data_IF_357332326765
#
_entry.id   IF_357332326765
#
_cell.length_a   1.000
_cell.length_b   1.000
_cell.length_c   1.000
_cell.angle_alpha   90.00
_cell.angle_beta   90.00
_cell.angle_gamma   90.00
#
_symmetry.space_group_name_H-M   'P 1'
#
loop_
_entity.id
_entity.type
_entity.pdbx_description
1 polymer ?
#
# COMPACT_ATOMS: atom_id res chain seq x y z
N UNK A 1 54.43 5.80 37.94
CA UNK A 1 55.25 4.56 38.01
C UNK A 1 54.80 3.21 37.56
N UNK A 2 55.37 2.87 36.90
CA UNK A 2 57.06 1.97 37.40
C UNK A 2 56.53 1.14 38.46
N UNK A 3 56.63 -0.36 38.39
CA UNK A 3 57.78 -1.15 37.84
C UNK A 3 57.62 -2.89 37.87
N UNK A 4 57.27 -3.23 36.43
CA UNK A 4 57.59 -4.89 36.10
C UNK A 4 58.80 -5.59 37.13
N UNK A 5 58.37 -7.38 36.66
CA UNK A 5 59.03 -8.29 36.95
C UNK A 5 59.71 -8.56 38.31
N UNK A 6 59.70 -9.87 38.25
CA UNK A 6 60.15 -11.86 37.91
C UNK A 6 60.86 -12.30 38.42
N UNK A 7 60.99 -13.68 38.64
CA UNK A 7 61.81 -14.55 38.96
C UNK A 7 61.89 -15.34 39.85
N UNK A 8 61.90 -16.34 40.64
CA UNK A 8 61.95 -17.91 40.25
C UNK A 8 62.13 -18.92 41.21
N UNK A 9 62.38 -20.54 40.87
CA UNK A 9 62.94 -21.55 41.33
C UNK A 9 63.19 -21.93 42.71
N UNK A 10 63.54 -22.88 43.69
CA UNK A 10 63.46 -24.33 42.65
C UNK A 10 63.28 -25.38 43.62
N UNK A 11 63.29 -26.81 43.39
CA UNK A 11 63.96 -28.21 44.31
C UNK A 11 63.17 -28.48 45.52
N UNK A 12 62.70 -29.74 46.09
CA UNK A 12 63.65 -31.31 45.36
C UNK A 12 62.15 -32.16 45.98
N UNK A 13 63.26 -33.56 45.47
CA UNK A 13 62.46 -34.64 45.67
C UNK A 13 62.93 -35.63 46.84
N UNK A 14 61.94 -36.88 47.18
CA UNK A 14 62.44 -38.43 47.90
C UNK A 14 61.70 -39.03 47.35
N UNK A 15 61.68 -40.35 47.31
CA UNK A 15 61.64 -41.60 46.36
C UNK A 15 61.19 -43.08 47.51
N UNK A 16 61.08 -44.30 46.67
CA UNK A 16 60.90 -45.27 46.93
C UNK A 16 59.54 -45.93 48.02
N UNK A 17 59.07 -47.32 47.68
CA UNK A 17 59.96 -48.49 47.23
C UNK A 17 58.87 -49.27 46.88
N UNK A 18 59.99 -50.13 45.98
CA UNK A 18 58.94 -51.71 45.26
C UNK A 18 58.60 -52.78 46.13
N UNK A 19 57.54 -53.47 45.34
CA UNK A 19 57.29 -55.05 45.37
C UNK A 19 57.47 -55.69 44.28
N UNK A 20 57.68 -56.98 44.09
CA UNK A 20 57.75 -57.60 42.13
C UNK A 20 56.27 -58.69 42.40
N UNK A 21 56.36 -58.76 41.21
CA UNK A 21 55.18 -60.03 41.03
C UNK A 21 55.20 -60.43 39.47
N UNK A 22 55.96 -61.15 38.39
CA UNK A 22 56.13 -61.43 37.36
C UNK A 22 56.02 -63.19 37.14
N UNK A 23 55.90 -63.84 35.97
CA UNK A 23 55.72 -63.27 34.68
C UNK A 23 54.64 -64.48 34.22
N UNK A 24 54.05 -64.90 32.81
CA UNK A 24 54.50 -63.80 31.52
C UNK A 24 53.21 -64.18 30.60
N UNK A 25 52.80 -63.91 29.61
CA UNK A 25 52.98 -63.46 28.65
C UNK A 25 51.85 -62.80 27.51
N UNK A 26 51.86 -62.72 26.02
CA UNK A 26 53.01 -62.71 25.19
C UNK A 26 53.07 -61.84 24.00
N UNK A 27 54.08 -61.24 23.29
CA UNK A 27 53.96 -60.42 22.18
C UNK A 27 53.13 -59.42 21.66
N UNK A 28 53.41 -57.85 22.24
CA UNK A 28 53.14 -56.67 21.71
C UNK A 28 52.84 -56.07 19.73
N UNK A 29 51.94 -55.58 19.56
CA UNK A 29 51.61 -54.21 18.81
C UNK A 29 50.29 -53.46 18.50
N UNK A 30 50.15 -51.92 18.66
CA UNK A 30 51.19 -51.27 18.36
C UNK A 30 50.59 -49.91 18.74
N UNK A 31 50.85 -48.68 18.43
CA UNK A 31 50.19 -47.51 19.28
C UNK A 31 49.47 -46.41 18.65
N UNK A 32 48.94 -45.71 18.58
CA UNK A 32 47.71 -44.88 18.65
C UNK A 32 48.12 -44.42 17.06
N UNK A 33 47.07 -44.43 16.31
CA UNK A 33 47.03 -42.55 15.09
C UNK A 33 45.28 -42.68 14.66
N UNK A 34 45.28 -41.57 14.47
CA UNK A 34 44.28 -41.33 13.60
C UNK A 34 43.45 -41.88 13.29
N UNK A 35 41.72 -41.76 13.51
CA UNK A 35 40.41 -42.36 12.77
C UNK A 35 39.59 -40.71 12.56
N UNK A 36 39.62 -40.30 11.65
CA UNK A 36 38.36 -38.83 11.21
C UNK A 36 37.34 -38.85 10.67
N UNK A 37 36.21 -38.97 10.37
CA UNK A 37 35.11 -39.24 9.33
C UNK A 37 33.87 -39.05 10.48
N UNK A 38 33.21 -37.94 10.18
CA UNK A 38 32.77 -36.95 8.75
C UNK A 38 31.71 -37.59 8.25
N UNK A 39 30.50 -36.66 9.13
CA UNK A 39 29.22 -36.67 9.27
C UNK A 39 28.55 -34.82 8.86
N UNK A 40 28.45 -34.46 7.62
CA UNK A 40 28.11 -33.01 7.35
C UNK A 40 27.17 -33.40 6.24
N UNK A 41 27.05 -33.96 5.69
CA UNK A 41 26.20 -34.33 4.45
C UNK A 41 25.27 -34.25 4.04
N UNK A 42 24.84 -34.69 5.11
CA UNK A 42 23.26 -34.68 4.98
C UNK A 42 22.10 -33.42 5.65
N UNK A 43 22.90 -32.88 6.60
CA UNK A 43 22.01 -31.66 6.50
C UNK A 43 22.55 -30.29 5.46
N UNK A 44 23.47 -29.92 4.66
CA UNK A 44 23.59 -29.74 3.60
C UNK A 44 22.35 -30.13 2.79
N UNK A 45 22.38 -31.05 2.03
CA UNK A 45 21.87 -31.60 1.18
C UNK A 45 19.93 -31.46 1.66
N UNK A 46 19.81 -31.63 2.88
CA UNK A 46 18.03 -31.05 2.92
C UNK A 46 18.12 -29.69 3.03
N UNK A 47 18.77 -28.66 3.44
CA UNK A 47 18.67 -27.54 3.49
C UNK A 47 18.23 -26.71 2.16
N UNK A 48 19.58 -27.04 1.12
CA UNK A 48 19.87 -27.00 0.09
C UNK A 48 18.53 -27.56 -0.95
N UNK A 49 17.77 -28.91 -0.58
CA UNK A 49 16.83 -29.52 -1.05
C UNK A 49 15.72 -28.73 -1.19
N UNK A 50 14.78 -28.12 0.41
CA UNK A 50 14.17 -27.29 0.59
C UNK A 50 14.35 -26.07 0.29
N UNK A 51 15.56 -25.21 0.23
CA UNK A 51 15.47 -24.01 -0.17
C UNK A 51 15.75 -23.69 -1.82
N UNK A 52 16.04 -24.66 -2.53
CA UNK A 52 16.30 -24.77 -4.16
C UNK A 52 15.06 -23.97 -4.91
N UNK A 53 13.31 -23.88 -4.55
CA UNK A 53 12.28 -23.65 -5.02
C UNK A 53 12.00 -22.39 -3.57
N UNK A 54 12.61 -21.37 -3.22
CA UNK A 54 12.26 -20.05 -2.18
C UNK A 54 12.67 -19.12 -2.94
N UNK A 55 12.64 -18.11 -2.81
CA UNK A 55 13.13 -16.59 -3.07
C UNK A 55 13.93 -16.12 -1.28
N UNK A 56 14.90 -15.05 -1.73
CA UNK A 56 15.81 -15.28 -1.11
C UNK A 56 14.42 -13.56 -0.08
N UNK A 57 14.85 -14.30 1.04
CA UNK A 57 13.67 -13.51 2.37
C UNK A 57 12.25 -14.24 2.20
N UNK A 58 11.79 -15.39 1.33
CA UNK A 58 10.79 -15.80 1.40
C UNK A 58 10.32 -16.50 3.22
N UNK A 59 9.52 -16.51 3.55
CA UNK A 59 8.59 -17.55 4.44
C UNK A 59 7.90 -18.28 4.36
N UNK A 60 8.53 -19.55 4.85
CA UNK A 60 7.59 -20.64 4.46
C UNK A 60 7.39 -21.71 5.51
N UNK A 61 6.09 -22.43 5.45
CA UNK A 61 5.78 -23.30 6.46
C UNK A 61 6.38 -24.90 6.21
N UNK A 62 6.88 -25.43 7.34
CA UNK A 62 7.43 -27.21 7.00
C UNK A 62 6.02 -28.32 7.26
N UNK A 63 5.08 -27.66 7.85
CA UNK A 63 4.43 -28.69 8.31
C UNK A 63 2.94 -27.40 7.98
N UNK A 64 2.07 -28.45 7.05
CA UNK A 64 0.46 -27.36 6.77
C UNK A 64 -0.66 -28.39 8.00
N UNK A 65 -0.81 -28.07 8.70
CA UNK A 65 -1.89 -28.34 9.89
C UNK A 65 -2.27 -27.37 10.94
N UNK A 66 -3.60 -27.64 10.94
CA UNK A 66 -4.51 -26.30 11.62
C UNK A 66 -4.15 -26.20 13.37
N UNK A 67 -3.85 -24.95 13.47
CA UNK A 67 -3.48 -25.34 15.39
C UNK A 67 -2.51 -24.22 15.41
N UNK A 68 -1.79 -24.65 15.76
CA UNK A 68 -0.34 -23.91 16.51
C UNK A 68 0.74 -23.47 16.02
N UNK A 69 0.68 -24.53 15.27
CA UNK A 69 1.74 -25.09 14.00
C UNK A 69 1.61 -23.65 13.03
N UNK A 70 0.63 -23.26 12.87
CA UNK A 70 0.29 -22.14 11.80
C UNK A 70 1.12 -20.84 12.06
N UNK A 71 1.80 -20.65 13.39
CA UNK A 71 2.49 -19.58 13.72
C UNK A 71 4.11 -19.96 13.10
N UNK A 72 4.37 -21.08 13.26
CA UNK A 72 5.68 -21.13 12.63
C UNK A 72 6.14 -21.25 11.29
N UNK A 73 7.37 -20.60 10.80
CA UNK A 73 7.83 -20.20 9.66
C UNK A 73 8.95 -20.12 9.49
N UNK A 74 9.73 -20.39 8.64
CA UNK A 74 11.30 -20.70 8.32
C UNK A 74 11.27 -20.15 7.17
N UNK A 75 12.81 -19.35 6.64
CA UNK A 75 13.10 -18.58 5.56
C UNK A 75 14.38 -19.07 5.70
N UNK A 76 15.13 -19.36 4.26
CA UNK A 76 16.45 -19.90 3.63
C UNK A 76 17.12 -18.21 4.04
N UNK A 77 17.98 -18.41 4.90
CA UNK A 77 19.31 -17.42 4.67
C UNK A 77 20.63 -17.89 4.32
N UNK A 78 21.62 -16.61 3.78
CA UNK A 78 23.13 -17.62 3.56
C UNK A 78 23.55 -18.11 4.87
N UNK A 79 23.18 -18.14 6.21
CA UNK A 79 23.30 -18.84 7.07
C UNK A 79 22.90 -20.09 7.52
N UNK A 80 22.46 -20.70 6.54
CA UNK A 80 21.56 -21.48 6.74
C UNK A 80 19.70 -21.11 7.15
N UNK A 81 19.22 -22.29 7.37
CA UNK A 81 17.05 -22.00 8.27
C UNK A 81 17.26 -21.19 9.46
N UNK A 82 16.53 -20.08 9.40
CA UNK A 82 16.10 -19.23 10.18
C UNK A 82 14.51 -19.43 10.63
N UNK A 83 14.08 -19.17 11.89
CA UNK A 83 12.94 -20.03 11.83
C UNK A 83 12.37 -18.65 12.88
N UNK A 84 11.06 -18.39 12.62
CA UNK A 84 10.04 -17.38 13.59
C UNK A 84 9.13 -17.75 14.38
N UNK A 85 8.15 -17.59 14.88
CA UNK A 85 7.03 -17.48 15.64
C UNK A 85 6.12 -16.67 16.48
N UNK A 86 4.92 -16.21 15.18
CA UNK A 86 4.36 -15.23 15.67
C UNK A 86 3.60 -15.24 17.08
N UNK A 87 3.47 -14.16 17.66
CA UNK A 87 2.89 -13.72 19.07
C UNK A 87 1.75 -14.51 19.11
N UNK A 88 1.51 -14.70 20.67
CA UNK A 88 -0.10 -15.51 20.85
C UNK A 88 -0.98 -14.30 19.97
N UNK A 89 -2.01 -15.36 19.60
CA UNK A 89 -3.02 -14.77 18.67
C UNK A 89 -2.86 -14.64 17.67
N UNK A 90 -1.89 -13.83 17.23
CA UNK A 90 -1.67 -14.17 15.69
C UNK A 90 -1.19 -15.10 15.31
N UNK A 91 -1.30 -15.35 13.94
CA UNK A 91 -0.77 -16.60 12.85
C UNK A 91 -0.11 -15.75 12.00
N UNK A 92 0.61 -16.53 10.66
CA UNK A 92 1.47 -15.85 10.00
C UNK A 92 0.46 -16.35 8.41
N UNK A 93 0.77 -15.16 8.17
CA UNK A 93 -0.39 -15.20 6.50
C UNK A 93 1.33 -15.57 5.56
N UNK A 94 0.97 -16.90 4.42
CA UNK A 94 1.85 -16.95 3.94
C UNK A 94 1.75 -15.86 2.42
N UNK A 95 0.89 -15.27 1.98
CA UNK A 95 0.98 -14.68 0.83
C UNK A 95 1.29 -13.34 1.37
N UNK A 96 1.11 -12.17 2.36
CA UNK A 96 0.98 -11.44 3.35
C UNK A 96 2.82 -11.16 3.38
N UNK A 97 3.34 -12.23 3.89
CA UNK A 97 4.33 -12.63 4.85
C UNK A 97 4.60 -11.90 5.81
N UNK A 98 3.52 -11.95 6.81
CA UNK A 98 3.60 -10.96 7.65
C UNK A 98 2.40 -11.85 8.86
N UNK A 99 2.80 -11.66 10.09
CA UNK A 99 1.67 -12.07 11.46
C UNK A 99 0.62 -11.51 11.30
N UNK A 100 -0.45 -11.56 11.13
CA UNK A 100 -1.87 -11.45 11.27
C UNK A 100 -2.89 -12.38 11.99
N UNK A 101 -4.14 -11.33 12.62
CA UNK A 101 -4.70 -12.17 13.29
C UNK A 101 -5.80 -13.68 12.78
N UNK A 102 -5.69 -14.20 14.10
CA UNK A 102 -6.27 -15.81 13.33
C UNK A 102 -7.38 -15.79 12.73
N UNK A 103 -8.44 -15.16 12.78
CA UNK A 103 -9.43 -14.81 11.72
C UNK A 103 -9.34 -14.14 10.45
N UNK A 104 -8.23 -13.25 9.86
CA UNK A 104 -7.76 -13.31 8.80
C UNK A 104 -6.76 -14.06 7.81
N UNK A 105 -6.19 -14.76 8.78
CA UNK A 105 -5.49 -15.89 7.89
C UNK A 105 -5.92 -17.15 7.17
N UNK A 106 -6.81 -16.96 6.27
CA UNK A 106 -7.32 -18.38 5.88
C UNK A 106 -6.28 -19.04 5.02
N UNK A 107 -5.01 -18.81 4.70
CA UNK A 107 -4.30 -19.54 4.11
C UNK A 107 -3.24 -20.71 4.96
N UNK A 108 -3.44 -20.65 6.32
CA UNK A 108 -3.04 -21.74 7.04
C UNK A 108 -2.74 -23.24 6.94
N UNK A 109 -3.18 -23.58 5.36
CA UNK A 109 -2.84 -24.98 4.74
C UNK A 109 -2.06 -24.67 4.42
N UNK A 110 -1.43 -23.85 3.47
CA UNK A 110 -0.01 -23.23 2.86
C UNK A 110 0.84 -23.90 3.37
N UNK A 111 2.20 -24.56 2.45
CA UNK A 111 3.08 -24.31 2.97
C UNK A 111 4.38 -23.11 2.02
N UNK A 112 4.42 -23.39 1.08
CA UNK A 112 5.06 -22.48 0.03
C UNK A 112 3.86 -21.27 -0.46
N UNK A 113 4.47 -19.86 -0.53
CA UNK A 113 3.84 -18.89 -1.41
C UNK A 113 3.43 -19.32 -2.38
N UNK A 114 2.51 -19.25 -3.29
CA UNK A 114 1.95 -19.50 -4.68
C UNK A 114 2.81 -19.25 -5.93
N UNK A 115 4.00 -20.02 -6.39
CA UNK A 115 4.62 -18.82 -7.10
C UNK A 115 3.59 -18.72 -8.74
N UNK A 116 3.11 -17.90 -8.81
CA UNK A 116 2.02 -17.42 -10.15
C UNK A 116 3.36 -17.54 -11.25
N UNK A 117 2.98 -18.04 -12.19
CA UNK A 117 3.99 -17.78 -13.61
C UNK A 117 3.88 -16.37 -13.99
N UNK A 118 5.22 -15.88 -14.38
CA UNK A 118 5.04 -14.72 -14.97
C UNK A 118 5.28 -14.34 -16.60
N UNK A 119 5.06 -13.50 -16.92
CA UNK A 119 5.20 -13.43 -18.46
C UNK A 119 6.31 -13.15 -19.24
N UNK A 120 6.77 -13.48 -20.22
CA UNK A 120 8.44 -12.89 -20.91
C UNK A 120 8.49 -11.93 -21.42
N UNK A 121 8.13 -10.67 -20.83
CA UNK A 121 8.05 -9.47 -21.37
C UNK A 121 9.48 -8.59 -21.87
N UNK A 122 11.01 -9.52 -21.13
CA UNK A 122 12.13 -8.74 -21.26
C UNK A 122 12.68 -10.07 -21.70
N UNK A 123 12.96 -10.04 -22.75
CA UNK A 123 13.68 -11.35 -23.28
C UNK A 123 14.85 -10.60 -24.17
N UNK A 124 16.14 -11.13 -24.37
CA UNK A 124 17.05 -10.55 -25.59
C UNK A 124 16.98 -10.69 -27.12
N UNK A 125 16.06 -11.23 -27.68
CA UNK A 125 15.06 -11.27 -28.76
C UNK A 125 13.85 -11.32 -28.74
N UNK A 126 13.07 -10.74 -29.31
CA UNK A 126 11.70 -10.71 -29.35
C UNK A 126 10.75 -11.53 -29.45
N UNK A 127 10.07 -12.09 -28.65
CA UNK A 127 9.20 -13.40 -29.08
C UNK A 127 8.40 -13.56 -29.77
N UNK A 128 7.34 -12.32 -29.46
CA UNK A 128 6.42 -11.65 -30.54
C UNK A 128 6.55 -10.91 -31.45
N UNK A 129 4.93 -10.82 -31.97
CA UNK A 129 5.24 -9.75 -33.19
C UNK A 129 4.78 -8.26 -32.41
N UNK A 130 5.17 -7.04 -33.59
CA UNK A 130 4.54 -5.98 -32.45
C UNK A 130 3.06 -5.41 -32.35
N UNK A 131 3.07 -5.63 -31.20
CA UNK A 131 1.25 -5.49 -30.76
C UNK A 131 0.78 -6.56 -29.76
N UNK A 132 2.08 -7.50 -29.94
CA UNK A 132 1.76 -8.78 -29.11
C UNK A 132 2.84 -9.12 -28.39
N UNK A 133 1.95 -9.60 -26.61
CA UNK A 133 2.99 -10.04 -25.84
C UNK A 133 3.50 -11.41 -25.19
N UNK A 134 4.39 -12.02 -24.43
CA UNK A 134 5.03 -13.48 -24.39
C UNK A 134 3.94 -13.94 -22.92
N UNK A 135 3.39 -14.60 -23.27
CA UNK A 135 2.99 -15.47 -21.89
C UNK A 135 4.09 -16.20 -21.02
N UNK A 136 3.97 -16.73 -19.90
CA UNK A 136 5.08 -17.64 -19.07
C UNK A 136 5.41 -19.15 -20.12
N UNK A 137 4.17 -19.54 -20.90
CA UNK A 137 4.16 -20.71 -21.94
C UNK A 137 5.35 -20.39 -23.09
N UNK A 138 5.43 -18.79 -23.66
CA UNK A 138 5.76 -18.60 -24.67
C UNK A 138 4.90 -18.52 -26.05
N UNK A 139 3.75 -18.88 -25.71
CA UNK A 139 2.36 -18.38 -25.94
C UNK A 139 2.19 -17.06 -26.28
N UNK A 140 1.77 -16.07 -27.41
CA UNK A 140 1.85 -14.99 -27.74
C UNK A 140 0.08 -14.70 -28.42
N UNK A 141 0.10 -13.74 -26.63
CA UNK A 141 -1.62 -12.68 -27.13
C UNK A 141 -1.34 -11.38 -27.39
N UNK A 142 -2.46 -10.83 -27.72
CA UNK A 142 -2.58 -9.60 -27.98
C UNK A 142 -2.42 -8.31 -26.47
N UNK A 143 -1.13 -7.42 -27.16
CA UNK A 143 -1.44 -6.55 -25.46
C UNK A 143 -2.17 -5.95 -25.01
N UNK A 144 -3.22 -6.08 -25.24
CA UNK A 144 -4.47 -5.27 -24.86
C UNK A 144 -5.40 -6.67 -24.19
N UNK A 145 -4.85 -7.73 -23.99
CA UNK A 145 -5.43 -8.67 -23.25
C UNK A 145 -4.61 -8.96 -21.88
N UNK A 146 -3.40 -8.65 -21.87
CA UNK A 146 -2.75 -8.26 -20.54
C UNK A 146 -3.70 -7.27 -19.59
N UNK A 147 -3.82 -8.15 -18.29
CA UNK A 147 -3.87 -7.34 -16.90
C UNK A 147 -5.52 -6.71 -17.33
N UNK A 148 -6.42 -7.63 -17.72
CA UNK A 148 -7.41 -7.45 -18.36
C UNK A 148 -8.42 -7.89 -17.33
N UNK A 149 -8.37 -8.42 -16.20
CA UNK A 149 -9.01 -9.53 -15.40
C UNK A 149 -9.48 -10.88 -15.87
N UNK A 150 -9.12 -10.91 -16.73
CA UNK A 150 -9.10 -12.43 -17.64
C UNK A 150 -8.21 -13.46 -17.87
N UNK A 151 -8.31 -14.98 -17.82
CA UNK A 151 -6.77 -15.31 -18.33
C UNK A 151 -6.85 -15.78 -19.85
N UNK A 152 -6.45 -15.11 -20.79
CA UNK A 152 -6.36 -15.52 -22.11
C UNK A 152 -5.00 -16.35 -22.54
N UNK A 153 -4.07 -16.21 -21.83
CA UNK A 153 -2.50 -16.52 -21.57
C UNK A 153 -3.25 -18.46 -21.24
N UNK A 154 -2.73 -19.25 -21.84
CA UNK A 154 -3.31 -20.71 -21.46
C UNK A 154 -2.07 -21.35 -19.96
N UNK A 155 -1.28 -20.56 -19.32
CA UNK A 155 -0.90 -20.30 -18.02
C UNK A 155 -1.71 -19.34 -17.36
N UNK A 156 -2.36 -18.42 -17.71
CA UNK A 156 -2.57 -17.50 -16.86
C UNK A 156 -1.68 -16.46 -16.48
N UNK A 157 -0.52 -16.23 -16.67
CA UNK A 157 0.13 -15.26 -16.85
C UNK A 157 -0.01 -14.08 -16.72
N UNK A 158 -0.54 -13.79 -17.79
CA UNK A 158 -1.16 -12.60 -18.28
C UNK A 158 -1.70 -11.55 -16.72
N UNK A 159 -2.32 -12.01 -16.35
CA UNK A 159 -2.71 -11.74 -14.70
C UNK A 159 -2.07 -11.97 -13.69
N UNK A 160 -0.65 -12.40 -13.82
CA UNK A 160 0.51 -12.56 -12.61
C UNK A 160 1.09 -11.30 -12.63
N UNK A 161 0.96 -10.20 -14.13
CA UNK A 161 2.27 -9.55 -13.73
C UNK A 161 1.57 -7.70 -13.46
N UNK A 162 0.28 -7.57 -12.91
CA UNK A 162 -0.49 -6.30 -13.49
C UNK A 162 -0.13 -5.39 -12.01
N UNK A 163 1.09 -5.06 -11.49
CA UNK A 163 1.36 -3.98 -10.39
C UNK A 163 1.79 -2.56 -11.09
N UNK A 164 2.09 -1.94 -10.38
CA UNK A 164 2.58 -0.54 -10.85
C UNK A 164 3.85 -0.50 -11.97
N UNK A 165 4.62 -1.77 -10.88
CA UNK A 165 5.71 -1.95 -11.50
C UNK A 165 6.49 -2.94 -13.15
N UNK A 166 5.33 -3.62 -12.75
CA UNK A 166 5.82 -4.43 -13.94
C UNK A 166 4.39 -4.36 -14.93
N UNK A 167 3.27 -3.64 -14.74
CA UNK A 167 2.25 -4.18 -16.09
C UNK A 167 2.54 -3.62 -17.17
N UNK A 168 2.60 -4.37 -18.20
CA UNK A 168 2.61 -3.96 -19.80
C UNK A 168 2.08 -2.79 -20.03
N UNK A 169 0.88 -2.45 -19.79
CA UNK A 169 -0.17 -1.83 -20.24
C UNK A 169 0.14 0.38 -18.93
N UNK A 170 1.15 -0.36 -18.24
CA UNK A 170 0.72 0.86 -17.17
C UNK A 170 0.89 2.31 -18.38
N UNK A 171 0.69 3.07 -17.60
CA UNK A 171 0.87 4.55 -18.44
C UNK A 171 2.07 5.05 -18.27
N UNK A 172 2.85 5.53 -19.17
CA UNK A 172 4.81 6.11 -18.63
C UNK A 172 4.46 6.98 -17.77
N UNK A 173 5.67 7.55 -17.36
CA UNK A 173 5.87 8.55 -16.39
C UNK A 173 5.51 9.81 -17.33
N UNK A 174 5.43 10.56 -16.35
CA UNK A 174 4.78 12.17 -17.15
C UNK A 174 5.61 12.96 -17.94
N UNK A 175 5.47 13.60 -18.94
CA UNK A 175 6.34 14.13 -20.09
C UNK A 175 5.37 15.63 -20.39
N UNK A 176 5.90 16.64 -19.71
CA UNK A 176 5.43 17.87 -19.65
C UNK A 176 5.43 18.22 -21.40
N UNK A 177 5.62 17.82 -22.20
CA UNK A 177 5.85 18.13 -23.65
C UNK A 177 4.78 17.63 -23.77
N UNK A 178 4.17 16.83 -23.64
CA UNK A 178 2.84 16.42 -24.03
C UNK A 178 1.50 16.79 -23.08
N UNK A 179 1.56 16.48 -21.68
CA UNK A 179 0.64 16.95 -20.47
C UNK A 179 0.61 18.24 -20.83
N UNK A 180 -0.53 19.06 -21.22
CA UNK A 180 -0.25 20.53 -21.76
C UNK A 180 -1.56 20.64 -20.76
N UNK A 181 -1.70 21.80 -20.20
CA UNK A 181 -3.08 22.64 -19.71
C UNK A 181 -3.82 22.81 -20.34
N UNK A 182 -5.65 23.00 -20.59
CA UNK A 182 -6.24 22.88 -19.46
C UNK A 182 -6.57 21.01 -19.03
N UNK A 183 -5.73 20.78 -20.07
CA UNK A 183 -6.59 19.01 -20.18
C UNK A 183 -6.29 18.12 -19.75
N UNK A 184 -4.83 18.48 -19.27
CA UNK A 184 -3.77 17.60 -18.82
C UNK A 184 -2.51 18.63 -17.74
N UNK A 185 -2.31 17.63 -16.56
CA UNK A 185 -1.49 18.05 -16.13
C UNK A 185 -0.95 17.12 -15.19
N UNK A 186 0.79 17.34 -14.68
CA UNK A 186 1.37 16.40 -14.57
C UNK A 186 3.14 16.65 -13.84
N UNK A 187 3.27 16.54 -13.27
CA UNK A 187 5.03 16.81 -12.77
C UNK A 187 5.70 15.10 -12.67
N UNK A 188 7.25 15.48 -12.23
CA UNK A 188 7.79 14.35 -12.15
C UNK A 188 7.90 13.46 -11.00
N UNK A 189 7.27 13.94 -9.53
CA UNK A 189 7.20 14.00 -8.68
C UNK A 189 6.00 14.70 -7.77
N UNK A 190 5.03 15.24 -8.86
CA UNK A 190 3.99 16.06 -8.11
C UNK A 190 3.72 17.22 -7.76
N UNK A 191 5.14 17.36 -7.43
CA UNK A 191 5.34 18.98 -6.38
C UNK A 191 5.05 19.98 -7.24
N UNK A 192 5.68 20.03 -8.78
CA UNK A 192 5.83 20.83 -9.31
C UNK A 192 4.58 21.69 -9.32
N UNK A 193 4.68 23.47 -9.46
CA UNK A 193 3.20 24.18 -9.23
C UNK A 193 2.69 24.56 -10.48
N UNK A 194 1.19 24.21 -11.03
CA UNK A 194 0.82 24.81 -12.34
C UNK A 194 1.08 25.90 -12.67
N UNK A 195 1.79 25.47 -14.21
CA UNK A 195 1.97 26.92 -15.40
C UNK A 195 3.73 27.42 -14.69
N UNK A 196 4.26 26.63 -13.27
CA UNK A 196 5.52 27.37 -13.12
C UNK A 196 5.49 28.58 -12.32
N UNK A 197 4.19 28.74 -11.72
CA UNK A 197 4.35 30.22 -10.66
C UNK A 197 4.78 30.14 -9.76
N UNK A 198 5.51 31.21 -9.17
CA UNK A 198 6.22 30.95 -7.87
C UNK A 198 4.79 31.45 -6.86
N UNK A 199 5.76 30.39 -5.47
CA UNK A 199 4.47 29.45 -4.79
C UNK A 199 3.57 31.30 -3.75
N UNK A 200 4.35 32.37 -3.83
CA UNK A 200 4.57 33.53 -3.50
C UNK A 200 2.67 34.12 -4.10
N UNK A 201 2.70 34.21 -4.96
CA UNK A 201 1.63 34.61 -6.17
C UNK A 201 0.76 33.23 -6.13
N UNK A 202 0.98 32.38 -5.71
CA UNK A 202 -0.15 31.26 -5.38
C UNK A 202 -1.41 31.40 -4.85
N UNK A 203 -3.07 31.43 -4.86
CA UNK A 203 -3.84 31.38 -3.48
C UNK A 203 -3.71 29.96 -3.03
N UNK A 204 -3.41 30.24 -1.61
CA UNK A 204 -3.57 28.97 -1.09
C UNK A 204 -4.92 28.65 -0.86
N UNK A 205 -5.08 27.30 -1.46
CA UNK A 205 -6.40 26.36 -1.46
C UNK A 205 -6.83 25.78 -0.53
N UNK A 206 -8.43 25.38 -0.14
CA UNK A 206 -8.33 24.72 0.88
C UNK A 206 -9.42 23.96 0.86
N UNK A 207 -9.85 22.60 0.41
CA UNK A 207 -10.57 21.69 0.15
C UNK A 207 -11.59 21.16 1.52
N UNK A 208 -12.28 21.88 2.17
CA UNK A 208 -12.94 21.29 3.53
C UNK A 208 -14.13 20.16 2.48
N UNK A 209 -13.93 19.17 3.03
CA UNK A 209 -14.77 18.15 2.37
C UNK A 209 -15.75 17.55 3.93
N UNK A 210 -17.25 17.46 3.53
CA UNK A 210 -17.85 16.06 4.43
C UNK A 210 -18.42 15.47 3.78
N UNK A 211 -17.81 14.01 3.77
CA UNK A 211 -17.97 12.10 3.53
C UNK A 211 -19.50 12.56 4.03
N UNK A 212 -20.24 10.98 3.41
CA UNK A 212 -21.34 10.66 3.79
C UNK A 212 -22.28 11.30 3.84
N UNK A 213 -23.94 10.24 4.59
CA UNK A 213 -25.06 11.44 4.45
C UNK A 213 -25.86 12.70 5.14
N UNK A 214 -26.10 13.46 4.27
CA UNK A 214 -26.72 14.81 4.66
C UNK A 214 -28.35 14.67 4.99
N UNK A 215 -28.22 14.80 6.40
CA UNK A 215 -29.63 15.21 6.77
C UNK A 215 -29.55 15.44 8.60
N UNK A 216 -30.45 15.42 9.01
CA UNK A 216 -30.98 16.13 10.61
C UNK A 216 -29.92 16.10 11.09
N UNK A 217 -28.66 15.29 11.34
CA UNK A 217 -28.00 15.22 12.33
C UNK A 217 -26.86 16.07 11.73
N UNK A 218 -26.39 16.52 10.55
CA UNK A 218 -25.33 17.61 10.54
C UNK A 218 -26.04 18.75 9.55
N UNK A 219 -26.97 19.06 9.18
CA UNK A 219 -27.55 20.13 8.59
C UNK A 219 -27.56 21.02 9.68
N UNK A 220 -27.65 21.45 10.87
CA UNK A 220 -27.56 22.44 11.54
C UNK A 220 -25.74 23.05 11.84
N UNK A 221 -25.27 21.55 11.90
CA UNK A 221 -23.63 21.89 12.16
C UNK A 221 -23.08 22.64 10.57
N UNK A 222 -23.66 22.17 9.49
CA UNK A 222 -23.07 23.14 8.00
C UNK A 222 -23.82 24.08 8.22
N UNK A 223 -25.23 24.58 8.94
CA UNK A 223 -25.58 26.00 8.77
C UNK A 223 -24.67 26.61 9.93
N UNK A 224 -24.22 25.95 11.04
CA UNK A 224 -22.92 27.21 11.73
C UNK A 224 -21.53 27.70 11.37
N UNK A 225 -21.40 26.59 10.72
CA UNK A 225 -19.97 26.61 9.73
C UNK A 225 -20.28 27.45 8.50
N UNK A 226 -21.09 27.29 7.78
CA UNK A 226 -21.54 28.13 6.23
C UNK A 226 -22.56 29.12 6.64
N UNK A 227 -22.33 29.90 7.52
CA UNK A 227 -23.35 30.97 8.24
C UNK A 227 -23.32 31.97 7.27
N UNK A 228 -22.65 32.36 5.90
CA UNK A 228 -22.60 33.33 5.31
C UNK A 228 -21.86 34.79 5.51
N UNK A 229 -21.13 34.54 7.11
CA UNK A 229 -20.35 35.22 7.58
C UNK A 229 -18.49 34.95 7.28
N UNK A 230 -18.35 34.28 6.87
CA UNK A 230 -17.13 33.38 6.80
C UNK A 230 -16.84 33.99 5.00
N UNK A 231 -15.82 34.60 5.19
CA UNK A 231 -15.76 34.94 2.99
C UNK A 231 -14.32 34.59 2.98
N UNK A 232 -13.92 34.37 1.95
CA UNK A 232 -12.54 34.23 1.06
C UNK A 232 -12.52 36.04 0.75
N UNK A 233 -11.23 35.79 0.51
CA UNK A 233 -10.83 37.41 0.25
C UNK A 233 -11.24 38.15 -0.67
N UNK A 234 -11.88 37.57 -1.78
CA UNK A 234 -12.73 37.96 -3.05
C UNK A 234 -14.14 38.41 -2.77
N UNK A 235 -14.51 38.30 -1.44
CA UNK A 235 -15.60 38.85 -0.74
C UNK A 235 -17.18 37.22 -0.53
N UNK A 236 -16.68 36.55 -1.61
CA UNK A 236 -17.26 35.51 -1.33
C UNK A 236 -17.58 34.40 -0.18
N UNK A 237 -18.53 34.01 -0.15
CA UNK A 237 -18.91 33.23 1.00
C UNK A 237 -18.23 31.55 0.69
N UNK A 238 -17.36 31.13 2.10
CA UNK A 238 -16.56 29.88 1.86
C UNK A 238 -16.96 29.12 1.44
N UNK A 239 -16.59 28.38 0.62
CA UNK A 239 -17.56 26.99 0.20
C UNK A 239 -16.57 25.63 0.87
N UNK A 240 -17.41 24.14 0.39
CA UNK A 240 -16.93 23.30 0.70
C UNK A 240 -18.18 22.09 -0.20
N UNK A 241 -17.33 20.71 -0.12
CA UNK A 241 -17.54 19.94 -1.23
C UNK A 241 -17.80 18.68 -0.51
N UNK A 242 -19.17 17.80 -0.99
CA UNK A 242 -19.85 16.86 -0.14
C UNK A 242 -20.11 15.85 -0.93
N UNK A 243 -19.52 14.87 -0.28
CA UNK A 243 -19.31 13.49 -0.85
C UNK A 243 -20.35 12.73 -0.70
N UNK A 244 -21.67 13.00 -0.92
CA UNK A 244 -22.66 12.29 -0.73
C UNK A 244 -22.78 10.85 -0.75
N UNK A 245 -23.34 9.80 0.28
CA UNK A 245 -23.99 8.68 0.26
C UNK A 245 -25.48 7.79 0.08
N UNK A 246 -26.16 7.70 -0.45
CA UNK A 246 -27.43 7.82 -0.76
C UNK A 246 -28.08 7.35 0.49
N UNK A 247 -28.09 6.71 1.38
CA UNK A 247 -28.68 5.92 2.57
C UNK A 247 -28.49 6.84 3.85
N UNK A 248 -29.79 7.20 4.09
CA UNK A 248 -30.62 8.20 4.93
C UNK A 248 -30.43 9.91 4.60
N UNK A 249 -29.80 10.29 3.07
CA UNK A 249 -29.79 11.38 3.18
C UNK A 249 -31.27 11.76 2.84
N UNK A 250 -30.88 13.04 3.27
CA UNK A 250 -31.92 14.70 2.53
C UNK A 250 -31.88 15.17 1.72
N UNK A 251 -32.50 14.80 0.88
CA UNK A 251 -32.53 15.39 -0.83
C UNK A 251 -33.10 16.80 -0.88
N UNK A 252 -33.34 16.67 0.05
CA UNK A 252 -33.73 18.53 -0.12
C UNK A 252 -32.93 19.81 0.57
N UNK A 253 -31.92 18.67 1.44
CA UNK A 253 -31.39 19.52 2.50
C UNK A 253 -29.77 19.30 0.87
N UNK A 254 -29.51 18.19 0.79
CA UNK A 254 -28.53 18.55 -1.00
C UNK A 254 -28.83 19.58 -1.36
N UNK A 255 -30.13 19.79 -2.32
CA UNK A 255 -30.72 20.79 -3.10
C UNK A 255 -30.46 22.02 -2.36
N UNK A 256 -30.49 22.37 -1.45
CA UNK A 256 -30.44 23.82 -0.60
C UNK A 256 -28.98 23.79 -0.31
N UNK A 257 -27.71 22.62 0.09
CA UNK A 257 -26.68 23.03 -0.17
C UNK A 257 -25.99 23.18 -1.42
N UNK A 258 -26.34 22.38 -2.28
CA UNK A 258 -26.01 23.05 -3.92
C UNK A 258 -26.39 24.67 -4.74
N UNK A 259 -27.63 24.71 -3.64
CA UNK A 259 -28.22 26.36 -3.96
C UNK A 259 -27.18 27.24 -3.17
N UNK A 260 -26.27 27.28 -2.26
CA UNK A 260 -25.62 27.85 -1.50
C UNK A 260 -24.26 27.85 -2.39
N UNK A 261 -23.98 27.03 -3.02
CA UNK A 261 -23.06 27.47 -4.16
C UNK A 261 -22.19 26.31 -3.92
N UNK A 262 -22.63 25.74 -2.84
CA UNK A 262 -21.35 24.51 -2.16
C UNK A 262 -21.29 22.75 -3.17
N UNK A 263 -20.33 22.49 -3.42
CA UNK A 263 -20.30 21.45 -4.19
C UNK A 263 -20.54 20.03 -3.94
N UNK A 264 -21.23 19.18 -4.81
CA UNK A 264 -21.96 17.80 -4.67
C UNK A 264 -21.26 16.68 -5.29
N UNK A 265 -20.91 15.44 -4.49
CA UNK A 265 -20.06 14.49 -5.31
C UNK A 265 -20.61 13.25 -4.54
N UNK A 266 -20.07 11.79 -5.41
CA UNK A 266 -21.07 10.53 -5.05
C UNK A 266 -20.33 10.02 -3.86
N UNK A 267 -20.46 9.45 -3.27
CA UNK A 267 -20.20 8.27 -1.87
C UNK A 267 -20.86 7.06 -1.94
N UNK A 268 -20.79 6.73 -3.28
CA UNK A 268 -21.83 5.53 -3.43
C UNK A 268 -23.32 5.60 -3.00
N UNK A 269 -24.10 4.84 -3.53
CA UNK A 269 -25.36 4.39 -3.14
C UNK A 269 -25.34 3.28 -1.92
N UNK A 270 -24.60 2.02 -1.28
CA UNK A 270 -25.05 1.12 -0.70
C UNK A 270 -23.98 1.58 0.52
N UNK A 271 -22.96 2.44 -0.32
CA UNK A 271 -21.61 2.03 1.59
C UNK A 271 -21.56 0.91 2.33
N UNK A 272 -21.32 0.27 1.10
CA UNK A 272 -21.31 -1.40 1.07
C UNK A 272 -19.48 -1.34 2.08
N UNK A 273 -19.76 -2.10 3.64
CA UNK A 273 -19.12 -2.16 4.63
C UNK A 273 -17.98 -3.56 4.12
N UNK A 274 -18.33 -3.83 3.15
CA UNK A 274 -17.00 -4.97 2.57
C UNK A 274 -16.10 -4.64 2.06
N UNK A 275 -14.69 -3.87 2.79
CA UNK A 275 -13.44 -3.15 2.00
C UNK A 275 -13.11 -3.72 0.80
N UNK A 276 -13.13 -5.54 1.13
CA UNK A 276 -12.95 -6.13 -0.28
C UNK A 276 -13.48 -6.14 -1.54
N UNK A 277 -14.95 -5.85 -1.53
CA UNK A 277 -16.29 -5.72 -2.40
C UNK A 277 -15.24 -4.17 -3.18
N UNK A 278 -14.97 -3.24 -2.60
CA UNK A 278 -14.61 -2.12 -3.82
C UNK A 278 -13.39 -2.06 -4.23
N UNK A 279 -12.33 -2.87 -3.73
CA UNK A 279 -10.67 -2.91 -4.29
C UNK A 279 -11.04 -4.04 -5.43
N UNK A 280 -11.76 -4.71 -5.66
CA UNK A 280 -12.53 -6.12 -6.32
C UNK A 280 -13.75 -5.59 -7.54
N UNK A 281 -13.88 -4.76 -7.39
CA UNK A 281 -15.34 -4.20 -8.13
C UNK A 281 -15.33 -4.55 -9.65
N UNK A 282 -16.17 -4.38 -10.43
CA UNK A 282 -15.95 -4.28 -11.65
C UNK A 282 -16.70 -3.12 -12.22
N UNK A 283 -16.36 -2.76 -13.22
CA UNK A 283 -16.99 -1.18 -14.22
C UNK A 283 -18.13 -1.32 -13.61
N UNK A 284 -18.80 -2.46 -14.00
CA UNK A 284 -20.78 -2.44 -13.93
C UNK A 284 -20.98 -2.27 -12.05
N UNK A 285 -19.88 -2.62 -11.57
CA UNK A 285 -20.35 -2.45 -9.90
C UNK A 285 -20.07 -1.26 -9.52
N UNK A 286 -18.91 -0.78 -9.98
CA UNK A 286 -18.71 0.64 -10.03
C UNK A 286 -19.59 1.65 -10.30
N UNK A 287 -20.00 1.35 -11.84
CA UNK A 287 -21.53 1.82 -12.28
C UNK A 287 -22.53 2.36 -11.71
N UNK A 288 -22.71 1.04 -10.87
CA UNK A 288 -24.08 1.05 -10.23
C UNK A 288 -24.20 1.67 -8.80
N UNK A 289 -23.00 1.79 -7.91
CA UNK A 289 -22.42 2.38 -7.27
C UNK A 289 -22.62 4.36 -7.64
N UNK A 290 -21.81 4.37 -8.44
CA UNK A 290 -21.33 6.04 -8.53
C UNK A 290 -22.30 6.37 -9.57
N UNK A 291 -22.39 6.50 -10.58
CA UNK A 291 -23.01 7.01 -11.94
C UNK A 291 -24.81 6.65 -11.37
N UNK A 292 -24.80 5.42 -11.11
CA UNK A 292 -26.06 5.47 -9.87
C UNK A 292 -26.34 6.52 -8.95
N UNK A 293 -25.61 6.87 -7.93
CA UNK A 293 -25.76 7.78 -7.15
C UNK A 293 -25.74 9.80 -7.70
N UNK A 294 -24.78 9.46 -8.62
CA UNK A 294 -25.17 10.74 -9.24
C UNK A 294 -26.64 10.87 -9.76
N UNK A 295 -27.04 9.87 -10.29
CA UNK A 295 -28.72 9.56 -11.23
C UNK A 295 -29.82 9.88 -10.15
N UNK A 296 -29.30 9.21 -8.72
CA UNK A 296 -30.11 9.85 -7.55
C UNK A 296 -30.27 11.06 -7.43
N UNK A 297 -28.61 11.50 -7.23
CA UNK A 297 -28.83 12.70 -6.73
C UNK A 297 -30.02 14.23 -7.42
N UNK A 298 -29.39 14.06 -8.79
CA UNK A 298 -29.88 15.18 -9.66
C UNK A 298 -31.15 14.84 -9.51
N UNK A 299 -31.99 13.80 -9.66
CA UNK A 299 -33.48 13.47 -9.74
C UNK A 299 -33.82 13.88 -8.17
N UNK A 300 -33.28 13.39 -7.60
CA UNK A 300 -33.69 14.00 -6.04
C UNK A 300 -33.59 15.26 -5.11
N UNK A 301 -32.21 15.72 -5.51
CA UNK A 301 -32.18 17.09 -5.12
C UNK A 301 -32.63 18.03 -6.62
N UNK A 302 -32.92 17.77 -8.03
CA UNK A 302 -33.01 18.42 -9.19
C UNK A 302 -32.05 19.13 -9.22
N UNK A 303 -30.27 18.60 -9.71
CA UNK A 303 -29.90 19.21 -10.35
C UNK A 303 -29.90 18.64 -11.58
N UNK A 304 -29.50 20.38 -12.44
CA UNK A 304 -29.91 20.33 -13.86
C UNK A 304 -28.35 20.60 -14.86
N UNK A 305 -27.57 20.58 -14.22
CA UNK A 305 -26.57 21.50 -14.47
C UNK A 305 -25.23 21.07 -15.18
N UNK A 306 -25.16 19.64 -14.64
CA UNK A 306 -24.44 18.55 -14.69
C UNK A 306 -22.97 18.86 -13.91
N UNK A 307 -23.50 19.31 -12.66
CA UNK A 307 -22.33 19.87 -11.89
C UNK A 307 -21.95 18.68 -10.92
N UNK A 308 -22.66 17.23 -10.35
CA UNK A 308 -21.94 16.26 -9.92
C UNK A 308 -21.15 15.33 -10.76
N UNK A 309 -20.07 16.03 -10.40
CA UNK A 309 -18.74 15.71 -11.39
C UNK A 309 -17.46 14.84 -10.80
N UNK A 310 -17.57 15.15 -9.02
CA UNK A 310 -16.73 14.77 -8.04
C UNK A 310 -17.04 12.99 -7.42
N UNK A 311 -16.17 12.59 -7.62
CA UNK A 311 -16.00 11.32 -6.97
C UNK A 311 -15.34 10.63 -5.47
N UNK A 312 -15.65 10.12 -4.57
CA UNK A 312 -14.56 9.81 -3.85
C UNK A 312 -15.63 8.13 -2.93
N UNK A 313 -14.66 7.14 -3.27
CA UNK A 313 -14.42 5.79 -2.47
C UNK A 313 -14.66 5.34 -0.85
N UNK A 314 -16.10 4.53 -0.53
CA UNK A 314 -16.24 4.22 0.42
C UNK A 314 -14.68 3.58 1.29
N UNK A 315 -14.53 4.35 2.65
CA UNK A 315 -13.51 3.91 3.22
C UNK A 315 -11.83 4.01 2.50
N UNK A 316 -12.08 4.99 1.47
CA UNK A 316 -10.77 5.21 0.31
C UNK A 316 -10.11 4.12 0.29
N UNK A 317 -10.98 3.32 -0.58
CA UNK A 317 -10.41 1.89 -1.48
C UNK A 317 -10.34 1.89 -2.67
N UNK A 318 -9.56 2.27 -3.07
CA UNK A 318 -9.13 2.58 -4.65
C UNK A 318 -9.54 1.17 -5.72
N UNK A 319 -10.05 1.37 -6.52
CA UNK A 319 -10.60 0.34 -7.54
C UNK A 319 -9.93 -0.47 -8.92
N UNK A 320 -9.07 -0.28 -8.98
CA UNK A 320 -7.45 -0.34 -9.92
C UNK A 320 -8.42 0.26 -10.88
N UNK A 321 -8.04 -0.15 -11.93
CA UNK A 321 -8.42 0.57 -13.71
C UNK A 321 -9.72 0.40 -13.38
N UNK A 322 -10.34 -0.65 -13.07
CA UNK A 322 -11.85 -1.11 -12.81
C UNK A 322 -12.29 0.66 -12.27
N UNK A 323 -12.12 1.25 -11.44
CA UNK A 323 -12.68 2.63 -11.01
C UNK A 323 -12.55 3.32 -12.48
N UNK A 324 -11.73 4.01 -12.61
CA UNK A 324 -10.82 4.67 -13.31
C UNK A 324 -11.52 4.57 -15.11
N UNK A 325 -11.42 3.58 -15.68
CA UNK A 325 -12.57 3.47 -16.94
C UNK A 325 -14.10 3.55 -16.45
N UNK A 326 -14.87 3.27 -15.53
CA UNK A 326 -15.98 3.38 -15.39
C UNK A 326 -15.72 5.16 -15.44
N UNK A 327 -15.13 5.73 -14.58
CA UNK A 327 -15.43 7.52 -14.48
C UNK A 327 -14.93 8.04 -15.90
N UNK A 328 -14.35 7.55 -16.42
CA UNK A 328 -14.05 7.80 -17.80
C UNK A 328 -15.23 7.55 -18.84
N UNK A 329 -15.56 6.20 -18.80
CA UNK A 329 -17.00 6.00 -19.82
C UNK A 329 -18.50 6.78 -18.80
N UNK A 330 -18.18 7.13 -17.82
CA UNK A 330 -19.21 8.06 -17.23
C UNK A 330 -19.12 9.63 -17.53
N UNK A 331 -18.19 10.06 -17.88
CA UNK A 331 -17.48 11.28 -17.87
C UNK A 331 -17.82 12.09 -16.29
N UNK A 332 -17.29 11.41 -15.14
CA UNK A 332 -16.52 12.06 -14.29
C UNK A 332 -15.75 12.94 -14.46
N UNK A 333 -15.14 13.92 -13.65
CA UNK A 333 -14.47 14.96 -13.90
C UNK A 333 -12.75 14.39 -12.75
N UNK A 334 -13.40 14.03 -11.71
CA UNK A 334 -12.40 13.56 -10.97
C UNK A 334 -12.68 12.58 -9.62
N UNK A 335 -11.77 11.48 -9.20
CA UNK A 335 -11.60 11.22 -8.19
C UNK A 335 -10.51 12.14 -6.42
N UNK A 336 -11.35 11.68 -6.19
CA UNK A 336 -10.38 12.48 -4.56
C UNK A 336 -10.51 10.81 -3.81
N UNK A 337 -9.85 10.26 -3.81
CA UNK A 337 -9.83 8.91 -3.26
C UNK A 337 -7.87 8.13 -2.78
N UNK A 338 -7.34 8.21 -4.23
CA UNK A 338 -6.13 7.61 -4.00
C UNK A 338 -5.38 9.01 -2.41
N UNK A 339 -4.52 8.17 -2.00
CA UNK A 339 -3.88 8.76 -0.50
C UNK A 339 -2.91 9.23 -1.06
N UNK A 340 -1.64 10.13 -0.73
CA UNK A 340 -0.35 10.25 -1.06
C UNK A 340 0.17 10.21 0.25
N UNK A 341 1.18 9.52 0.95
CA UNK A 341 1.97 9.33 2.42
C UNK A 341 2.90 10.14 2.07
N UNK A 342 2.62 10.89 3.38
CA UNK A 342 2.96 11.92 4.14
C UNK A 342 4.75 12.43 3.61
N UNK A 343 4.30 13.32 2.73
CA UNK A 343 5.31 14.13 1.84
C UNK A 343 5.53 15.60 2.04
N UNK A 344 6.89 15.96 1.82
CA UNK A 344 7.07 17.57 2.42
C UNK A 344 7.81 17.65 0.89
N UNK A 345 7.67 18.89 0.04
CA UNK A 345 6.60 19.39 -0.27
C UNK A 345 5.17 18.34 -0.29
N UNK A 346 4.17 18.86 0.10
CA UNK A 346 2.85 17.78 -0.37
C UNK A 346 2.76 17.96 -1.58
N UNK A 347 1.75 16.62 -2.77
CA UNK A 347 1.50 16.79 -4.25
C UNK A 347 0.27 17.50 -4.59
N UNK A 348 0.55 18.48 -5.77
CA UNK A 348 -0.58 19.08 -6.18
C UNK A 348 -1.72 17.75 -6.73
N UNK A 349 -2.76 18.27 -7.54
CA UNK A 349 -3.54 17.24 -8.36
C UNK A 349 -3.00 17.02 -9.28
N UNK A 350 -3.24 15.81 -9.91
CA UNK A 350 -2.49 15.64 -10.85
C UNK A 350 -3.34 14.76 -12.50
N UNK A 351 -3.54 14.71 -13.48
CA UNK A 351 -4.10 13.77 -14.29
C UNK A 351 -3.84 12.70 -14.80
N UNK A 352 -4.29 11.56 -14.26
CA UNK A 352 -4.43 10.11 -14.66
C UNK A 352 -4.15 9.72 -16.29
N UNK A 353 -3.55 9.99 -16.88
CA UNK A 353 -3.10 10.31 -18.68
C UNK A 353 -1.27 9.56 -18.27
N UNK A 354 -0.76 9.64 -17.05
CA UNK A 354 0.67 9.25 -16.95
C UNK A 354 0.40 8.36 -15.55
N UNK A 355 1.62 8.09 -15.38
CA UNK A 355 1.77 7.00 -13.94
C UNK A 355 1.76 8.30 -12.92
N UNK A 356 1.07 7.67 -11.89
CA UNK A 356 0.93 8.15 -10.71
C UNK A 356 2.64 8.78 -9.66
N UNK A 357 2.77 9.97 -9.65
CA UNK A 357 4.05 10.40 -9.07
C UNK A 357 4.03 9.76 -7.63
N UNK A 358 3.46 9.15 -7.13
CA UNK A 358 3.78 8.48 -5.94
C UNK A 358 3.33 7.29 -6.06
N UNK A 359 3.87 6.22 -4.48
CA UNK A 359 3.53 5.25 -4.63
C UNK A 359 2.29 5.08 -3.88
N UNK A 360 0.82 3.64 -4.51
CA UNK A 360 0.14 3.50 -3.96
C UNK A 360 0.00 3.28 -2.48
N UNK A 361 -0.79 3.74 -1.58
CA UNK A 361 -0.79 3.46 -0.30
C UNK A 361 -1.45 3.20 0.74
N UNK A 362 -1.31 3.12 1.38
CA UNK A 362 -2.87 2.54 2.32
C UNK A 362 -2.73 0.60 2.26
N UNK A 363 -3.51 0.19 3.49
CA UNK A 363 -3.42 -1.54 3.45
C UNK A 363 -4.55 -2.10 2.22
N UNK A 364 -3.75 -3.06 1.64
CA UNK A 364 -4.03 -3.22 0.59
C UNK A 364 -4.42 -2.69 -0.66
N UNK A 365 -4.07 -1.98 -1.10
CA UNK A 365 -4.86 -0.85 -2.02
C UNK A 365 -4.54 -1.42 -3.53
N UNK A 366 -5.43 -1.37 -4.76
CA UNK A 366 -5.38 -1.46 -5.85
C UNK A 366 -5.08 -0.10 -6.60
N UNK A 367 -4.05 0.91 -6.71
CA UNK A 367 -4.04 2.06 -7.71
C UNK A 367 -4.76 1.67 -8.90
N UNK A 368 -4.87 2.10 -9.94
CA UNK A 368 -4.96 2.34 -11.27
C UNK A 368 -3.60 2.34 -12.05
N UNK A 369 -3.65 1.62 -12.75
CA UNK A 369 -1.90 1.51 -13.65
C UNK A 369 -1.99 2.00 -14.72
N UNK A 370 -3.24 1.74 -15.65
CA UNK A 370 -2.89 2.21 -16.71
C UNK A 370 -3.45 3.79 -17.20
N UNK A 371 -3.49 4.30 -17.97
CA UNK A 371 -3.62 5.81 -18.53
C UNK A 371 -5.11 6.02 -18.42
N UNK A 372 -6.22 7.18 -17.96
CA UNK A 372 -7.60 7.44 -18.23
C UNK A 372 -7.93 8.71 -17.84
N UNK A 373 -8.55 9.06 -18.54
CA UNK A 373 -9.13 10.62 -19.02
C UNK A 373 -9.59 11.50 -17.40
N UNK A 374 -8.76 11.06 -16.61
CA UNK A 374 -9.59 11.41 -14.94
C UNK A 374 -8.62 12.60 -13.95
N UNK A 375 -9.11 13.37 -13.28
CA UNK A 375 -8.16 14.43 -12.59
C UNK A 375 -8.29 13.10 -11.43
N UNK A 376 -7.36 13.52 -10.42
CA UNK A 376 -7.22 13.13 -8.94
C UNK A 376 -6.96 14.24 -7.88
N UNK A 377 -7.52 14.48 -7.28
CA UNK A 377 -7.84 15.18 -6.68
C UNK A 377 -6.86 14.72 -5.19
N UNK A 378 -5.99 14.61 -5.47
CA UNK A 378 -5.25 13.35 -4.38
C UNK A 378 -4.93 14.03 -2.77
N UNK A 379 -5.37 13.01 -2.23
CA UNK A 379 -5.66 13.16 -0.89
C UNK A 379 -3.92 13.12 -0.19
N UNK A 380 -3.51 14.28 0.22
CA UNK A 380 -2.03 13.95 1.04
C UNK A 380 -2.43 14.01 2.27
N UNK A 381 -1.61 13.32 3.32
CA UNK A 381 -1.71 12.18 4.34
C UNK A 381 -1.29 14.16 5.41
N UNK A 382 -1.74 14.00 6.34
CA UNK A 382 -1.54 15.15 7.84
C UNK A 382 -0.52 14.61 8.25
N UNK A 383 0.25 15.69 9.07
CA UNK A 383 1.27 15.17 9.91
C UNK A 383 0.41 15.64 11.50
N UNK A 384 1.03 14.36 12.21
CA UNK A 384 -0.19 14.61 13.26
C UNK A 384 0.47 14.83 14.58
N UNK A 385 1.91 15.20 14.17
CA UNK A 385 2.51 15.31 15.45
C UNK A 385 2.83 16.38 16.00
N UNK A 386 2.68 16.36 17.27
CA UNK A 386 2.42 17.15 18.34
C UNK A 386 3.72 18.57 18.63
N UNK A 387 5.06 18.03 19.00
CA UNK A 387 6.12 18.66 17.94
C UNK A 387 7.07 18.07 16.93
N UNK A 388 6.58 18.75 15.64
CA UNK A 388 7.40 17.96 14.82
C UNK A 388 9.17 18.46 14.23
N UNK A 389 9.24 18.95 15.88
CA UNK A 389 10.67 18.76 15.60
C UNK A 389 11.89 17.86 16.86
N UNK A 390 10.55 17.11 17.87
CA UNK A 390 11.19 16.11 18.73
C UNK A 390 10.60 14.98 18.73
N UNK A 391 9.54 14.63 18.17
CA UNK A 391 8.31 13.52 17.92
C UNK A 391 9.23 12.70 16.60
N UNK A 392 9.41 11.29 17.15
CA UNK A 392 9.74 10.35 16.09
C UNK A 392 8.53 10.08 15.40
N UNK A 393 9.27 9.35 13.87
CA UNK A 393 8.31 9.10 12.85
C UNK A 393 7.23 8.41 13.50
N UNK A 394 6.16 9.01 12.99
CA UNK A 394 5.03 8.79 12.81
C UNK A 394 4.29 8.72 11.27
N UNK A 395 3.59 7.56 10.69
CA UNK A 395 2.52 7.87 9.59
C UNK A 395 1.51 8.61 9.95
N UNK A 396 1.18 9.55 8.65
CA UNK A 396 0.13 10.48 8.97
C UNK A 396 -1.48 10.13 9.02
N UNK A 397 -2.31 11.19 8.35
CA UNK A 397 -3.40 11.02 8.22
C UNK A 397 -4.56 11.19 7.28
N UNK A 398 -5.25 11.17 6.21
CA UNK A 398 -5.64 11.00 5.39
C UNK A 398 -7.11 11.91 5.90
N UNK A 399 -7.65 11.03 6.20
CA UNK A 399 -9.14 12.03 7.41
C UNK A 399 -8.57 12.53 8.51
N UNK A 400 -9.36 13.66 9.02
CA UNK A 400 -9.13 14.54 10.67
C UNK A 400 -9.21 13.23 11.63
N UNK A 401 -10.75 12.56 11.47
CA UNK A 401 -10.68 11.86 12.41
C UNK A 401 -9.81 10.95 12.39
N UNK A 402 -9.51 10.03 11.75
CA UNK A 402 -8.06 9.11 11.54
C UNK A 402 -7.32 9.73 12.07
N UNK A 403 -6.96 10.54 12.82
CA UNK A 403 -5.55 11.33 13.13
C UNK A 403 -5.83 11.22 15.14
N UNK A 404 -6.12 9.57 15.29
CA UNK A 404 -6.09 9.23 16.45
C UNK A 404 -5.56 9.50 17.96
N UNK A 405 -4.70 10.53 17.74
CA UNK A 405 -3.61 11.31 18.85
C UNK A 405 -4.35 12.65 19.42
N UNK A 406 -5.31 13.05 18.40
CA UNK A 406 -5.77 14.56 18.85
C UNK A 406 -7.17 14.87 19.88
N UNK A 407 -7.11 15.04 20.84
CA UNK A 407 -7.68 14.47 22.19
C UNK A 407 -8.53 16.18 22.61
N UNK A 408 -7.70 17.12 22.26
CA UNK A 408 -8.02 18.22 22.61
C UNK A 408 -8.29 19.62 21.28
N UNK A 409 -9.44 20.58 22.28
CA UNK A 409 -9.26 21.86 20.85
C UNK A 409 -8.41 22.38 20.79
N UNK A 410 -6.70 22.43 21.46
CA UNK A 410 -5.73 23.24 21.64
C UNK A 410 -5.08 22.77 20.44
N UNK A 411 -4.75 20.84 21.02
CA UNK A 411 -4.47 20.13 19.86
C UNK A 411 -4.87 19.90 18.13
N UNK A 412 -5.70 20.56 18.47
CA UNK A 412 -6.51 20.29 16.93
C UNK A 412 -6.21 21.53 16.60
N UNK A 413 -6.19 22.59 17.19
CA UNK A 413 -6.13 24.27 16.50
C UNK A 413 -4.43 23.94 16.21
N UNK A 414 -3.61 23.67 16.89
CA UNK A 414 -1.91 23.76 16.70
C UNK A 414 -1.79 22.86 15.66
N UNK A 415 -2.63 21.73 15.00
CA UNK A 415 -2.12 20.46 13.95
C UNK A 415 -2.67 21.07 13.02
N UNK A 416 -4.09 22.26 13.32
CA UNK A 416 -4.38 22.46 11.56
C UNK A 416 -3.58 23.47 11.46
N UNK A 417 -2.92 24.36 12.68
CA UNK A 417 -1.77 25.49 12.17
C UNK A 417 -0.37 24.84 11.06
N UNK A 418 0.10 23.95 11.79
CA UNK A 418 1.19 23.37 11.37
C UNK A 418 0.71 22.34 9.54
N UNK A 419 -0.07 21.83 9.52
CA UNK A 419 -0.23 21.41 8.18
C UNK A 419 -1.07 22.65 7.59
N UNK A 420 -1.54 23.67 7.74
CA UNK A 420 -1.47 25.02 7.06
C UNK A 420 -0.13 25.24 6.66
N UNK A 421 0.68 25.70 7.63
CA UNK A 421 2.01 26.13 7.14
C UNK A 421 3.26 25.28 6.20
N UNK A 422 2.75 24.20 7.12
CA UNK A 422 3.45 23.00 5.71
C UNK A 422 2.92 22.96 4.30
N UNK A 423 1.69 24.00 3.80
CA UNK A 423 1.34 23.56 2.69
C UNK A 423 1.63 24.96 1.83
N UNK A 424 2.10 26.44 3.00
CA UNK A 424 1.92 27.65 2.26
C UNK A 424 3.45 28.01 2.46
N UNK A 425 4.36 27.73 3.24
CA UNK A 425 5.85 28.18 3.61
C UNK A 425 6.69 27.40 2.15
#
# INVERSE_FOLDING_TARGET
>A
MRTTMSISLRLLAIACLITFGSCDSLLSRIKRQQASTSEPKKEESFEIEICKDKDAGEWFRLTAQDGDSCRDVIQCTSSGLQAIRCPAGLYFDIEKQTCDWKAAVKNCKLKNKERKVKPLLFTDEPLCQDGELSCGDKSCIERGLFCNGEKNCPDGSDENSCDNDNDPNRAPPCDPAVCVLPDCFCSEDGTGIPNDLPAKEVPQMITITFDDAINNNNIELYKEIFNGKRRNPNGCDIKATFFVSHKYTNYSAVQETHRKGHEIAVHSITHNDDEQFWSNATVEDWAKEMAGMRIITEKYANLTDNSVVGLRSPYLRVGGNNQFTMMEEQAFLYDSSITAPLSNPPLWPYTMYFRMPHRCHGNLQHCPTRSHAVWEMVMNELDRREDPNFDEYLPGCAMVDSCSNILSGDQFYNFLNHNFDRHYD
#
